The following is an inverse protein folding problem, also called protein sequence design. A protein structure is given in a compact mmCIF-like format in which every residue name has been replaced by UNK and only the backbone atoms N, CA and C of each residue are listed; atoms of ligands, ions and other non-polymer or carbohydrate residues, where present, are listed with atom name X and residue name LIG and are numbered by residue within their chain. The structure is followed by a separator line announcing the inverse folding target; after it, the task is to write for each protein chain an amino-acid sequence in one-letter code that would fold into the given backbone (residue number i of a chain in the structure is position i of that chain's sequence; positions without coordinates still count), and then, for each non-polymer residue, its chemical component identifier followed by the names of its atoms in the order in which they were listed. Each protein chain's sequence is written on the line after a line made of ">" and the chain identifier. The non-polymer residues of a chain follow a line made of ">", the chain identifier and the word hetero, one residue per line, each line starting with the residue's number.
data_IF_800331408105
#
_entry.id   IF_800331408105
#
_cell.length_a   1.000
_cell.length_b   1.000
_cell.length_c   1.000
_cell.angle_alpha   90.00
_cell.angle_beta   90.00
_cell.angle_gamma   90.00
#
_symmetry.space_group_name_H-M   'P 1'
#
loop_
_entity.id
_entity.type
_entity.pdbx_description
1 polymer ?
#
# COMPACT_ATOMS: atom_id res chain seq x y z
N UNK A 1 22.54 7.04 26.24
CA UNK A 1 22.46 7.24 24.75
C UNK A 1 21.11 6.56 24.49
N UNK A 2 20.31 7.28 24.29
CA UNK A 2 19.05 6.36 23.78
C UNK A 2 18.81 6.09 22.25
N UNK A 3 19.17 4.49 22.01
CA UNK A 3 18.72 4.13 20.85
C UNK A 3 17.27 4.75 20.58
N UNK A 4 17.15 5.29 19.61
CA UNK A 4 15.84 5.68 18.74
C UNK A 4 15.39 4.78 18.04
N UNK A 5 14.95 3.51 18.65
CA UNK A 5 14.29 2.27 18.43
C UNK A 5 12.56 2.80 18.21
N UNK A 6 12.74 3.97 16.77
CA UNK A 6 11.32 4.40 16.43
C UNK A 6 11.34 4.32 14.80
N UNK A 7 10.54 3.36 14.57
CA UNK A 7 9.98 2.70 13.28
C UNK A 7 9.09 3.53 12.52
N UNK A 8 9.05 4.90 12.12
CA UNK A 8 8.42 5.71 12.07
C UNK A 8 9.03 6.73 10.61
N UNK A 9 7.72 6.39 9.27
CA UNK A 9 8.49 7.18 8.56
C UNK A 9 8.20 8.24 8.69
N UNK A 10 8.96 9.66 8.46
CA UNK A 10 8.94 10.86 8.80
C UNK A 10 8.19 10.82 7.40
N UNK A 11 7.06 10.74 7.43
CA UNK A 11 6.54 11.67 5.98
C UNK A 11 5.41 13.05 6.30
N UNK A 12 5.56 14.13 6.06
CA UNK A 12 4.62 15.03 5.85
C UNK A 12 3.29 14.48 4.93
N UNK A 13 2.58 14.30 6.40
CA UNK A 13 1.07 14.37 5.50
C UNK A 13 0.55 15.59 5.50
N UNK A 14 0.11 15.90 4.33
CA UNK A 14 -0.30 17.07 3.63
C UNK A 14 -1.81 16.45 3.87
N UNK A 15 -2.65 17.26 4.73
CA UNK A 15 -3.77 17.65 4.56
C UNK A 15 -4.52 18.59 3.54
N UNK A 16 -4.40 17.98 2.36
CA UNK A 16 -4.97 18.43 1.22
C UNK A 16 -5.27 17.53 0.47
N UNK A 17 -6.49 18.01 -0.56
CA UNK A 17 -7.09 17.07 -1.69
C UNK A 17 -6.42 16.62 -2.49
N UNK A 18 -6.50 15.67 -3.65
CA UNK A 18 -5.33 15.04 -4.64
C UNK A 18 -5.18 15.75 -5.16
N UNK A 19 -5.41 17.32 -5.81
CA UNK A 19 -4.24 17.97 -6.20
C UNK A 19 -3.03 18.54 -5.38
N UNK A 20 -3.35 18.93 -4.43
CA UNK A 20 -2.25 19.44 -3.64
C UNK A 20 -1.04 18.20 -3.33
N UNK A 21 -1.87 16.96 -3.01
CA UNK A 21 -0.47 16.23 -3.15
C UNK A 21 0.48 15.68 -4.53
N UNK A 22 -0.58 15.95 -5.34
CA UNK A 22 0.25 15.70 -6.74
C UNK A 22 1.11 17.24 -7.02
N UNK A 23 1.21 17.70 -6.44
CA UNK A 23 2.08 18.96 -7.00
C UNK A 23 3.04 19.04 -5.34
N UNK A 24 2.87 18.63 -4.27
CA UNK A 24 4.25 18.52 -3.06
C UNK A 24 4.83 17.39 -3.39
N UNK A 25 5.88 17.43 -3.86
CA UNK A 25 6.77 16.06 -3.72
C UNK A 25 6.97 15.60 -2.64
N UNK A 26 7.18 14.80 -1.70
CA UNK A 26 7.39 13.68 -0.68
C UNK A 26 8.71 13.48 -0.39
N UNK A 27 9.18 13.87 0.74
CA UNK A 27 10.75 13.03 0.83
C UNK A 27 11.08 12.39 2.43
N UNK A 28 11.48 10.85 1.72
CA UNK A 28 11.46 10.26 2.24
C UNK A 28 12.98 9.47 2.98
N UNK A 29 13.14 9.78 4.32
CA UNK A 29 14.79 9.21 4.70
C UNK A 29 14.27 8.40 5.62
N UNK A 30 15.37 7.07 4.97
CA UNK A 30 15.60 5.47 5.76
C UNK A 30 15.88 5.46 7.10
N UNK A 31 15.15 6.21 7.87
CA UNK A 31 15.54 5.67 9.14
C UNK A 31 15.28 4.71 9.75
N UNK A 32 15.68 4.04 10.43
CA UNK A 32 15.53 2.47 11.23
C UNK A 32 15.86 1.39 9.87
N UNK A 33 15.32 0.09 10.65
CA UNK A 33 16.12 -0.88 10.43
C UNK A 33 14.87 -1.80 9.57
N UNK A 34 13.86 -0.96 9.11
CA UNK A 34 12.46 -1.76 8.84
C UNK A 34 11.48 -0.79 7.94
N UNK A 35 12.82 -0.25 7.25
CA UNK A 35 11.75 0.64 5.74
C UNK A 35 11.40 0.10 4.80
N UNK A 36 10.48 -0.47 4.31
CA UNK A 36 10.51 -1.65 2.89
C UNK A 36 10.31 -0.26 2.06
N UNK A 37 9.43 0.73 2.79
CA UNK A 37 9.16 1.79 1.27
C UNK A 37 10.84 2.21 0.61
N UNK A 38 11.56 2.74 1.76
CA UNK A 38 12.27 2.69 1.30
C UNK A 38 13.67 2.14 0.63
N UNK A 39 13.49 1.05 0.97
CA UNK A 39 14.44 -0.13 0.30
C UNK A 39 14.32 -0.60 -1.49
N UNK A 40 12.86 0.19 -1.63
CA UNK A 40 12.57 -0.13 -2.97
C UNK A 40 12.55 1.43 -3.70
N UNK A 41 12.98 2.14 -3.01
CA UNK A 41 13.19 3.36 -4.05
C UNK A 41 14.65 3.87 -3.97
N UNK A 42 15.73 3.35 -2.74
CA UNK A 42 16.79 3.52 -2.51
C UNK A 42 17.22 1.93 -2.48
N UNK A 43 19.12 1.88 -3.62
CA UNK A 43 19.02 0.58 -4.04
C UNK A 43 19.58 0.13 -2.17
N UNK A 44 19.85 -0.91 -1.57
CA UNK A 44 20.72 -1.58 -0.18
C UNK A 44 22.15 -1.06 -0.90
N UNK A 45 22.56 -0.16 0.31
CA UNK A 45 23.93 0.05 -0.17
C UNK A 45 25.04 -0.86 1.14
N UNK A 46 26.25 -1.02 1.25
CA UNK A 46 27.19 -1.64 2.15
C UNK A 46 26.64 -1.31 3.79
N UNK A 47 26.99 0.53 3.70
CA UNK A 47 26.62 1.39 4.32
C UNK A 47 25.49 2.47 4.52
N UNK A 48 24.46 1.98 6.21
CA UNK A 48 23.49 3.04 5.78
C UNK A 48 23.67 4.25 5.72
N UNK A 49 24.45 4.90 6.16
CA UNK A 49 24.62 6.60 6.30
C UNK A 49 24.84 6.53 4.24
N UNK A 50 25.25 5.80 3.79
CA UNK A 50 25.40 6.15 2.01
C UNK A 50 24.15 6.42 1.44
N UNK A 51 22.87 5.59 2.26
CA UNK A 51 21.50 5.47 1.69
C UNK A 51 20.58 6.61 2.03
N UNK A 52 21.41 7.37 3.50
CA UNK A 52 20.56 8.55 4.29
C UNK A 52 20.66 9.66 3.09
N UNK A 53 22.76 9.57 2.87
CA UNK A 53 23.02 10.72 1.91
C UNK A 53 22.60 10.64 0.49
N UNK A 54 22.13 9.42 0.42
CA UNK A 54 21.49 9.18 -1.10
C UNK A 54 19.84 9.74 -1.24
N UNK A 55 19.21 9.49 0.00
CA UNK A 55 17.93 10.32 0.22
C UNK A 55 18.02 11.92 0.10
N UNK A 56 19.00 12.43 0.76
CA UNK A 56 18.76 13.44 1.25
C UNK A 56 19.57 14.22 -0.07
N UNK A 57 20.34 14.28 -0.73
CA UNK A 57 20.51 14.29 -1.96
C UNK A 57 19.70 13.94 -3.15
N UNK A 58 18.78 13.81 -2.99
CA UNK A 58 17.38 13.62 -4.06
C UNK A 58 16.71 14.27 -3.83
N UNK A 59 16.52 15.01 -2.36
CA UNK A 59 16.11 16.10 -2.06
C UNK A 59 16.65 17.50 -2.45
N UNK A 60 17.71 17.78 -2.29
CA UNK A 60 18.35 18.55 -2.69
C UNK A 60 18.58 18.90 -3.78
N UNK A 61 18.69 18.21 -4.73
CA UNK A 61 19.02 17.88 -6.23
C UNK A 61 17.11 18.00 -6.67
N UNK A 62 16.20 17.91 -6.04
CA UNK A 62 14.94 18.21 -6.84
C UNK A 62 14.64 17.40 -7.28
N UNK A 63 15.40 16.02 -7.58
CA UNK A 63 14.53 15.14 -8.26
C UNK A 63 13.87 14.11 -8.06
N UNK A 64 12.77 14.16 -8.75
CA UNK A 64 11.37 13.01 -8.26
C UNK A 64 10.73 12.23 -8.93
N UNK A 65 10.10 11.28 -8.89
CA UNK A 65 9.46 9.90 -9.81
C UNK A 65 8.01 10.06 -8.95
N UNK A 66 7.12 9.58 -9.68
CA UNK A 66 5.90 9.19 -9.25
C UNK A 66 5.74 7.85 -8.76
N UNK A 67 5.02 8.05 -7.90
CA UNK A 67 5.59 6.40 -6.88
C UNK A 67 3.68 6.12 -6.82
N UNK A 68 3.56 4.90 -6.56
CA UNK A 68 2.11 4.49 -6.49
C UNK A 68 1.58 3.98 -5.59
N UNK A 69 0.55 4.11 -5.10
CA UNK A 69 -0.22 4.19 -3.64
C UNK A 69 -1.48 2.98 -3.46
N UNK A 70 -1.27 1.83 -2.75
CA UNK A 70 -2.28 1.06 -2.11
C UNK A 70 -3.45 1.67 -1.62
N UNK A 71 -4.79 2.19 -2.47
CA UNK A 71 -5.89 2.68 -1.62
C UNK A 71 -6.61 1.75 -0.71
N UNK A 72 -6.82 1.64 0.50
CA UNK A 72 -7.58 0.38 0.97
C UNK A 72 -9.78 1.13 1.61
N UNK A 73 -9.86 0.69 0.66
CA UNK A 73 -11.64 1.14 1.29
C UNK A 73 -12.06 -0.23 1.95
N UNK A 74 -12.19 0.41 3.22
CA UNK A 74 -13.09 -0.37 4.34
C UNK A 74 -14.37 -0.78 3.54
N UNK A 75 -14.93 -1.50 3.94
CA UNK A 75 -16.40 -2.07 3.74
C UNK A 75 -16.93 -2.28 4.96
N UNK A 76 -18.34 -1.82 5.25
CA UNK A 76 -19.23 -2.07 6.63
C UNK A 76 -19.23 -3.92 6.42
N UNK A 77 -19.55 -4.11 7.35
CA UNK A 77 -20.01 -6.02 7.49
C UNK A 77 -22.14 -5.52 7.02
N UNK A 78 -22.07 -6.36 6.14
CA UNK A 78 -23.33 -6.25 5.68
C UNK A 78 -24.57 -6.66 7.01
N UNK A 79 -24.96 -5.10 7.75
CA UNK A 79 -26.49 -5.08 8.46
C UNK A 79 -26.83 -6.52 9.08
N UNK A 80 -26.30 -6.72 10.28
CA UNK A 80 -27.27 -7.30 11.29
C UNK A 80 -26.32 -7.34 12.32
N UNK A 81 -26.08 -6.11 13.13
CA UNK A 81 -25.39 -6.19 14.65
C UNK A 81 -25.05 -4.34 14.77
N UNK A 82 -25.96 -3.75 14.94
CA UNK A 82 -25.82 -2.39 15.16
C UNK A 82 -26.20 -2.27 16.47
N UNK A 83 -25.64 -2.19 17.36
CA UNK A 83 -25.74 -1.58 19.01
C UNK A 83 -24.10 -1.38 19.52
N UNK A 84 -23.70 -0.21 19.71
CA UNK A 84 -24.18 1.41 19.40
C UNK A 84 -23.00 2.05 20.19
N UNK A 85 -22.47 3.29 20.12
CA UNK A 85 -22.19 4.45 20.41
C UNK A 85 -20.52 4.45 20.14
N UNK A 86 -19.91 5.01 19.40
CA UNK A 86 -19.10 6.07 19.11
C UNK A 86 -18.86 7.44 18.16
N UNK A 87 -19.34 8.39 18.60
CA UNK A 87 -19.06 9.72 18.00
C UNK A 87 -19.69 10.48 16.83
N UNK A 88 -20.70 11.45 16.95
CA UNK A 88 -20.92 12.60 16.30
C UNK A 88 -20.05 12.93 15.30
N UNK A 89 -20.05 13.27 13.90
CA UNK A 89 -19.51 14.33 13.41
C UNK A 89 -18.70 14.48 11.87
N UNK A 90 -19.57 13.48 11.03
CA UNK A 90 -19.33 13.78 9.68
C UNK A 90 -20.08 12.45 8.64
N UNK A 91 -21.52 13.22 8.21
CA UNK A 91 -22.04 12.62 7.25
C UNK A 91 -21.29 12.31 5.96
N UNK A 92 -20.18 11.77 5.91
CA UNK A 92 -19.19 11.45 4.94
C UNK A 92 -18.49 10.32 5.01
N UNK A 93 -18.92 9.27 4.14
CA UNK A 93 -18.01 8.35 3.78
C UNK A 93 -17.46 7.42 4.41
N UNK A 94 -17.20 5.91 4.19
CA UNK A 94 -16.19 4.97 4.73
C UNK A 94 -15.00 5.80 4.67
N UNK A 95 -14.00 5.85 6.05
CA UNK A 95 -12.65 6.46 5.53
C UNK A 95 -11.70 5.87 5.33
N UNK A 96 -11.29 6.29 3.86
CA UNK A 96 -10.26 5.53 2.73
C UNK A 96 -8.59 5.61 3.38
N UNK A 97 -7.98 4.40 3.54
CA UNK A 97 -6.76 4.32 3.98
C UNK A 97 -5.45 4.24 3.20
N UNK A 98 -4.56 4.84 3.00
CA UNK A 98 -3.63 4.75 1.69
C UNK A 98 -2.19 4.24 2.48
N UNK A 99 -1.77 3.10 1.46
CA UNK A 99 -0.88 2.33 1.83
C UNK A 99 0.29 2.85 0.75
N UNK A 100 1.50 2.72 0.88
CA UNK A 100 2.66 3.35 -0.10
C UNK A 100 4.14 1.96 -0.17
N UNK A 101 3.86 1.18 0.98
CA UNK A 101 4.47 -0.10 0.68
C UNK A 101 3.83 -1.52 0.39
N UNK A 102 3.14 -1.80 1.29
CA UNK A 102 2.91 -3.51 1.94
C UNK A 102 2.11 -3.30 2.83
N UNK A 103 1.22 -4.33 3.05
CA UNK A 103 0.23 -4.81 3.65
C UNK A 103 0.68 -6.43 3.97
N UNK A 104 1.06 -6.83 5.40
CA UNK A 104 1.42 -7.31 5.64
C UNK A 104 0.08 -8.26 6.48
N UNK A 105 -0.13 -9.45 6.70
CA UNK A 105 -0.93 -10.71 7.48
C UNK A 105 -0.66 -12.14 7.63
N UNK A 106 -0.03 -12.24 8.78
CA UNK A 106 0.04 -13.43 9.24
C UNK A 106 1.14 -13.98 9.93
N UNK A 107 1.70 -14.75 10.67
CA UNK A 107 2.91 -15.30 11.64
C UNK A 107 4.12 -14.48 11.33
N UNK A 108 4.57 -13.78 10.16
CA UNK A 108 5.94 -13.34 10.34
C UNK A 108 5.45 -11.91 10.59
N UNK A 109 4.42 -11.17 10.32
CA UNK A 109 4.20 -9.83 10.59
C UNK A 109 3.84 -9.91 12.37
N UNK A 110 3.35 -10.91 13.09
CA UNK A 110 2.91 -11.07 14.55
C UNK A 110 4.34 -11.20 15.16
N UNK A 111 5.27 -11.54 14.86
CA UNK A 111 6.79 -11.98 15.06
C UNK A 111 7.41 -11.07 15.13
N UNK A 112 6.98 -10.20 14.40
CA UNK A 112 8.05 -8.37 13.99
C UNK A 112 7.21 -7.61 15.21
N UNK A 113 6.25 -8.05 15.88
CA UNK A 113 5.36 -7.07 16.35
C UNK A 113 6.13 -7.86 18.24
N UNK A 114 5.70 -9.50 17.88
CA UNK A 114 6.78 -9.48 19.77
C UNK A 114 8.56 -9.24 19.83
N UNK A 115 9.07 -8.84 18.49
CA UNK A 115 10.40 -8.69 18.18
C UNK A 115 10.18 -7.11 19.01
N UNK A 116 9.53 -6.00 19.10
CA UNK A 116 9.77 -5.16 19.90
C UNK A 116 9.98 -5.31 21.24
N UNK A 117 8.65 -6.16 21.70
CA UNK A 117 8.63 -6.10 23.21
C UNK A 117 10.15 -7.01 23.78
N UNK A 118 10.59 -7.95 23.17
CA UNK A 118 11.86 -8.45 23.76
C UNK A 118 13.31 -7.86 23.04
N UNK A 119 13.02 -6.40 23.67
CA UNK A 119 14.46 -5.72 23.43
C UNK A 119 15.39 -6.17 24.15
N UNK A 120 15.68 -7.02 25.28
CA UNK A 120 16.50 -7.73 25.98
C UNK A 120 17.14 -8.62 25.07
N UNK A 121 16.52 -9.29 24.59
CA UNK A 121 17.85 -10.45 23.87
C UNK A 121 18.23 -9.54 22.84
N UNK A 122 19.48 -10.34 22.79
CA UNK A 122 20.29 -9.89 21.97
C UNK A 122 20.30 -10.41 20.80
N UNK A 123 20.34 -9.36 19.35
CA UNK A 123 20.40 -10.46 18.14
C UNK A 123 19.55 -11.47 17.26
N UNK A 124 19.63 -12.12 16.72
CA UNK A 124 19.28 -13.47 15.93
C UNK A 124 18.42 -14.24 17.08
N UNK A 125 18.74 -14.50 18.33
CA UNK A 125 17.80 -14.79 18.82
C UNK A 125 17.11 -14.37 19.58
N UNK A 126 16.47 -13.06 19.29
CA UNK A 126 15.22 -12.59 19.45
C UNK A 126 14.10 -13.05 18.91
N UNK A 127 14.47 -13.05 17.53
CA UNK A 127 14.19 -13.60 16.41
C UNK A 127 13.26 -14.97 17.11
N UNK A 128 14.59 -15.95 16.52
CA UNK A 128 14.05 -17.57 16.72
C UNK A 128 13.40 -17.59 18.51
N UNK A 129 13.35 -17.10 19.35
CA UNK A 129 12.24 -16.86 20.46
C UNK A 129 10.45 -16.86 20.14
N UNK A 130 10.67 -15.36 19.45
CA UNK A 130 9.49 -15.09 18.77
C UNK A 130 9.06 -15.73 18.49
N UNK A 131 9.30 -16.55 16.76
CA UNK A 131 8.72 -17.59 16.11
C UNK A 131 8.66 -19.41 17.15
N UNK A 132 9.43 -19.78 18.37
CA UNK A 132 9.68 -20.43 19.16
C UNK A 132 8.34 -20.51 20.09
N UNK A 133 7.73 -19.12 20.91
CA UNK A 133 7.01 -19.02 21.04
C UNK A 133 5.52 -18.93 20.64
N UNK A 134 5.63 -18.34 19.15
CA UNK A 134 4.22 -18.89 18.51
C UNK A 134 4.33 -20.25 18.39
N UNK A 135 4.63 -20.64 18.11
CA UNK A 135 5.02 -22.12 17.69
C UNK A 135 4.15 -22.99 19.04
N UNK A 136 4.68 -22.82 19.99
CA UNK A 136 4.71 -23.47 20.84
C UNK A 136 3.14 -23.14 21.90
N UNK A 137 2.43 -22.09 21.81
CA UNK A 137 1.76 -20.86 22.63
C UNK A 137 0.48 -20.88 21.38
N UNK A 138 0.48 -20.93 20.18
CA UNK A 138 -0.64 -20.98 19.37
C UNK A 138 -1.07 -22.55 18.89
N UNK A 139 -2.41 -22.84 18.35
CA UNK A 139 -3.27 -23.93 18.12
C UNK A 139 -2.73 -24.10 16.79
N UNK A 140 -2.20 -24.99 16.18
CA UNK A 140 -1.98 -25.17 15.07
C UNK A 140 -2.95 -25.85 13.81
N UNK A 141 -3.14 -25.68 12.64
CA UNK A 141 -2.68 -24.77 11.89
C UNK A 141 -2.45 -23.51 12.17
N UNK A 142 -1.30 -22.43 12.04
CA UNK A 142 -1.28 -20.68 12.16
C UNK A 142 -1.76 -20.35 10.79
N UNK A 143 -2.92 -20.67 10.19
CA UNK A 143 -3.27 -20.06 8.89
C UNK A 143 -4.53 -18.79 8.85
N UNK A 144 -4.56 -18.46 8.40
CA UNK A 144 -4.73 -16.89 8.03
C UNK A 144 -5.97 -17.46 6.80
N UNK A 145 -7.28 -17.44 7.02
CA UNK A 145 -8.84 -17.53 6.37
C UNK A 145 -9.07 -16.54 6.04
N UNK A 146 -9.24 -16.31 4.56
CA UNK A 146 -9.83 -15.12 4.21
C UNK A 146 -10.70 -15.41 2.51
N UNK A 147 -11.49 -14.89 2.31
CA UNK A 147 -12.01 -15.18 0.94
C UNK A 147 -11.11 -13.62 0.05
N UNK A 148 -10.26 -13.87 -1.04
CA UNK A 148 -10.24 -13.22 -1.75
C UNK A 148 -11.15 -13.20 -3.24
N UNK A 149 -11.37 -11.82 -3.53
CA UNK A 149 -11.89 -11.23 -4.97
C UNK A 149 -10.75 -10.62 -5.68
N UNK A 150 -10.51 -11.28 -6.67
CA UNK A 150 -8.80 -10.89 -7.16
C UNK A 150 -9.44 -10.27 -9.11
N UNK A 151 -8.98 -9.40 -9.26
CA UNK A 151 -9.04 -8.77 -10.66
C UNK A 151 -7.60 -9.09 -11.63
N UNK A 152 -7.42 -9.26 -12.88
CA UNK A 152 -6.52 -9.00 -13.64
C UNK A 152 -5.60 -7.63 -13.70
N UNK A 153 -4.46 -7.76 -13.89
CA UNK A 153 -3.71 -6.93 -14.01
C UNK A 153 -4.22 -5.82 -15.19
N UNK A 154 -4.19 -4.61 -15.01
CA UNK A 154 -4.52 -4.24 -16.12
C UNK A 154 -4.13 -2.55 -16.52
N UNK A 155 -3.48 -2.02 -17.38
CA UNK A 155 -3.25 -0.82 -17.52
C UNK A 155 -3.86 0.39 -17.54
N UNK A 156 -5.18 0.52 -17.62
CA UNK A 156 -6.14 1.67 -17.77
C UNK A 156 -6.58 1.16 -18.69
N UNK A 157 -7.75 0.79 -18.71
CA UNK A 157 -8.55 0.83 -20.34
C UNK A 157 -9.76 2.26 -20.10
N UNK A 158 -10.62 1.98 -20.73
CA UNK A 158 -11.60 2.65 -20.78
C UNK A 158 -12.73 2.64 -19.15
N UNK A 159 -12.66 1.31 -19.08
CA UNK A 159 -13.75 1.25 -17.81
C UNK A 159 -13.06 1.12 -16.74
N UNK A 160 -11.66 0.95 -16.57
CA UNK A 160 -10.67 1.13 -15.22
C UNK A 160 -10.60 2.74 -15.15
N UNK A 161 -10.80 3.26 -16.32
CA UNK A 161 -10.46 4.96 -15.98
C UNK A 161 -11.33 5.42 -15.02
N UNK A 162 -11.68 6.25 -14.23
CA UNK A 162 -12.25 7.32 -13.70
C UNK A 162 -11.55 8.90 -14.38
N UNK A 163 -12.58 9.36 -15.21
CA UNK A 163 -12.05 10.72 -15.60
C UNK A 163 -11.87 11.74 -14.38
N UNK A 164 -10.60 12.12 -14.14
CA UNK A 164 -10.40 13.30 -12.79
C UNK A 164 -11.92 14.21 -12.88
N UNK A 165 -12.53 14.59 -11.61
CA UNK A 165 -13.32 14.91 -11.62
C UNK A 165 -13.07 16.71 -11.90
N UNK A 166 -11.92 16.86 -12.33
CA UNK A 166 -10.54 18.56 -12.00
C UNK A 166 -10.58 18.83 -13.29
N UNK A 167 -11.45 18.11 -14.76
CA UNK A 167 -12.13 18.72 -15.99
C UNK A 167 -13.81 19.22 -15.49
N UNK A 168 -14.16 20.04 -14.29
CA UNK A 168 -14.93 21.09 -14.34
C UNK A 168 -14.82 22.10 -15.65
N UNK A 169 -15.13 21.89 -16.45
CA UNK A 169 -15.34 23.05 -17.54
C UNK A 169 -15.42 24.57 -16.68
N UNK A 170 -14.49 25.39 -16.96
CA UNK A 170 -14.48 26.37 -16.23
C UNK A 170 -15.95 27.00 -16.21
N UNK A 171 -16.75 27.34 -14.97
CA UNK A 171 -17.90 27.89 -14.90
C UNK A 171 -18.07 29.14 -15.84
N UNK A 172 -18.48 29.25 -17.24
CA UNK A 172 -18.95 30.72 -17.31
C UNK A 172 -19.55 30.79 -16.31
N UNK A 173 -18.42 32.38 -15.67
CA UNK A 173 -18.40 33.24 -15.29
C UNK A 173 -19.49 34.33 -16.06
N UNK A 174 -20.43 33.97 -15.53
CA UNK A 174 -21.47 35.04 -16.59
C UNK A 174 -20.63 36.81 -16.78
N UNK A 175 -19.98 36.66 -17.99
CA UNK A 175 -19.43 37.54 -18.09
C UNK A 175 -20.12 38.91 -18.06
N UNK A 176 -20.17 39.60 -17.14
CA UNK A 176 -20.44 41.30 -16.93
C UNK A 176 -20.18 42.08 -18.31
N UNK A 177 -21.12 42.62 -18.87
CA UNK A 177 -20.79 42.91 -20.70
C UNK A 177 -20.72 44.06 -20.60
N UNK A 178 -19.79 44.77 -20.03
CA UNK A 178 -18.96 46.49 -20.57
C UNK A 178 -17.73 46.72 -20.81
N UNK A 179 -17.08 45.89 -20.64
CA UNK A 179 -15.21 45.97 -21.51
C UNK A 179 -15.05 45.33 -22.48
N UNK A 180 -14.60 46.28 -23.72
CA UNK A 180 -13.53 45.39 -24.84
C UNK A 180 -12.35 45.36 -24.77
N UNK A 181 -11.71 44.74 -23.83
CA UNK A 181 -10.14 43.92 -24.44
C UNK A 181 -9.92 42.78 -24.31
N UNK A 182 -8.84 42.25 -25.39
CA UNK A 182 -8.22 41.28 -24.75
C UNK A 182 -8.24 39.76 -25.17
N UNK A 183 -7.84 38.74 -26.37
CA UNK A 183 -7.26 37.72 -26.42
C UNK A 183 -7.56 36.97 -25.30
N UNK A 184 -8.61 36.45 -25.03
CA UNK A 184 -8.44 34.66 -25.09
C UNK A 184 -7.95 34.10 -25.73
N UNK A 185 -7.05 33.82 -25.46
CA UNK A 185 -5.93 32.54 -26.33
C UNK A 185 -6.81 30.95 -25.80
N UNK A 186 -7.37 30.85 -26.14
CA UNK A 186 -8.33 29.30 -26.54
C UNK A 186 -7.08 28.45 -25.88
N UNK A 187 -7.18 28.06 -24.56
CA UNK A 187 -6.22 26.86 -24.68
C UNK A 187 -6.21 25.80 -25.49
N UNK A 188 -5.21 25.18 -25.90
CA UNK A 188 -5.34 24.16 -26.88
C UNK A 188 -6.03 23.12 -26.64
N UNK A 189 -6.56 22.32 -27.52
CA UNK A 189 -7.99 21.24 -27.02
C UNK A 189 -6.65 20.13 -26.53
N UNK A 190 -7.14 19.95 -24.78
CA UNK A 190 -6.74 18.69 -23.94
C UNK A 190 -6.46 17.63 -24.52
N UNK A 191 -5.48 16.86 -25.74
CA UNK A 191 -5.30 15.47 -26.02
C UNK A 191 -6.19 14.57 -25.22
N UNK A 192 -6.96 13.65 -25.53
CA UNK A 192 -7.87 12.70 -25.19
C UNK A 192 -7.17 11.92 -24.61
N UNK A 193 -7.20 11.53 -23.44
CA UNK A 193 -6.14 10.50 -22.47
C UNK A 193 -6.10 9.58 -23.47
N UNK A 194 -5.10 8.45 -23.62
CA UNK A 194 -5.01 7.60 -24.50
C UNK A 194 -5.35 6.61 -23.98
N UNK A 195 -5.48 6.05 -23.14
CA UNK A 195 -6.34 4.96 -21.54
C UNK A 195 -7.79 4.67 -22.02
N UNK A 196 -8.16 5.99 -23.07
CA UNK A 196 -9.93 6.27 -23.13
C UNK A 196 -9.84 5.40 -24.85
N UNK A 197 -8.71 5.19 -25.48
CA UNK A 197 -9.45 4.14 -26.19
C UNK A 197 -8.55 2.83 -26.41
N UNK A 198 -7.96 2.41 -25.31
CA UNK A 198 -7.72 1.20 -24.86
C UNK A 198 -8.80 0.51 -24.51
N UNK A 199 -9.81 -0.86 -25.07
CA UNK A 199 -10.20 -1.51 -24.60
C UNK A 199 -10.05 -2.95 -24.11
N UNK A 200 -10.35 -3.22 -22.49
CA UNK A 200 -9.86 -4.87 -22.41
C UNK A 200 -10.66 -5.65 -21.77
N UNK A 201 -10.92 -6.16 -22.64
CA UNK A 201 -11.90 -7.36 -22.73
C UNK A 201 -12.20 -8.23 -21.13
N UNK A 202 -10.98 -8.11 -20.20
CA UNK A 202 -10.89 -9.25 -19.19
C UNK A 202 -10.37 -7.82 -17.84
N UNK A 203 -10.74 -6.35 -18.09
CA UNK A 203 -10.84 -5.57 -17.13
C UNK A 203 -12.33 -5.42 -16.55
N UNK A 204 -12.82 -5.66 -15.23
CA UNK A 204 -13.44 -5.67 -14.57
C UNK A 204 -14.21 -7.40 -14.20
N UNK A 205 -13.77 -8.68 -15.19
CA UNK A 205 -13.75 -10.31 -14.32
C UNK A 205 -12.91 -10.24 -13.01
N UNK A 206 -13.61 -11.05 -11.87
CA UNK A 206 -13.21 -10.94 -10.98
C UNK A 206 -13.00 -12.85 -10.60
N UNK A 207 -12.23 -13.31 -10.22
CA UNK A 207 -11.78 -14.33 -9.53
C UNK A 207 -11.41 -14.34 -8.31
N UNK A 208 -12.74 -15.81 -7.44
CA UNK A 208 -12.71 -16.09 -6.04
C UNK A 208 -11.73 -17.22 -5.85
N UNK A 209 -10.75 -16.74 -4.71
CA UNK A 209 -9.60 -17.33 -4.42
C UNK A 209 -9.96 -17.78 -2.96
N UNK A 210 -9.93 -18.90 -2.10
CA UNK A 210 -9.68 -19.06 -1.06
C UNK A 210 -8.47 -19.08 -0.23
N UNK A 211 -7.96 -18.27 0.35
CA UNK A 211 -6.44 -18.71 1.13
C UNK A 211 -6.83 -19.10 2.48
N UNK A 212 -5.74 -20.02 2.18
CA UNK A 212 -5.29 -20.62 3.63
C UNK A 212 -3.95 -20.61 3.65
N UNK A 213 -3.69 -19.82 4.38
CA UNK A 213 -1.90 -19.61 4.37
C UNK A 213 -1.51 -19.03 6.24
N UNK A 214 -0.06 -19.37 6.09
CA UNK A 214 0.41 -18.81 7.31
C UNK A 214 0.77 -17.59 7.22
N UNK A 215 0.74 -16.82 6.00
CA UNK A 215 1.50 -15.64 5.50
C UNK A 215 0.83 -14.92 4.31
N UNK A 216 0.07 -14.02 4.27
CA UNK A 216 -0.60 -13.26 3.14
C UNK A 216 0.43 -12.10 3.32
N UNK A 217 0.73 -11.39 2.16
CA UNK A 217 1.35 -10.29 1.55
C UNK A 217 1.04 -9.48 0.45
N UNK A 218 0.38 -8.35 0.22
CA UNK A 218 0.43 -7.58 -0.68
C UNK A 218 1.10 -6.08 -0.88
N UNK A 219 1.53 -6.16 -1.82
CA UNK A 219 2.82 -4.95 -1.82
C UNK A 219 2.74 -4.37 -3.73
N UNK A 220 3.50 -3.18 -3.58
CA UNK A 220 3.52 -2.52 -5.11
C UNK A 220 4.58 -3.16 -5.57
N UNK A 221 4.87 -3.31 -6.92
CA UNK A 221 5.87 -3.58 -7.67
C UNK A 221 6.68 -2.08 -8.08
N UNK A 222 7.73 -2.75 -7.83
CA UNK A 222 8.82 -0.69 -8.35
C UNK A 222 8.81 -0.77 -9.71
N UNK A 223 8.60 -0.16 -10.36
CA UNK A 223 8.85 0.53 -11.92
C UNK A 223 10.16 -0.77 -12.59
N UNK A 224 11.33 -0.16 -11.91
CA UNK A 224 12.20 -0.90 -12.11
C UNK A 224 12.70 -2.25 -12.06
N UNK A 225 11.58 -3.33 -11.56
CA UNK A 225 12.11 -4.58 -12.18
C UNK A 225 10.95 -5.58 -13.23
N UNK A 226 10.28 -4.61 -13.43
CA UNK A 226 8.81 -5.20 -14.52
C UNK A 226 9.34 -5.18 -16.00
N UNK A 227 9.63 -6.60 -16.23
CA UNK A 227 9.23 -6.60 -17.86
C UNK A 227 7.91 -6.57 -18.55
N UNK A 228 7.05 -6.41 -17.45
CA UNK A 228 5.74 -5.83 -17.83
C UNK A 228 5.08 -4.51 -17.38
N UNK A 229 5.23 -3.63 -18.21
CA UNK A 229 5.00 -2.41 -18.29
C UNK A 229 3.98 -2.20 -17.42
N UNK A 230 2.94 -3.44 -16.80
CA UNK A 230 1.93 -3.11 -16.24
C UNK A 230 1.82 -3.12 -14.87
N UNK A 231 1.10 -1.79 -14.55
CA UNK A 231 1.28 -1.66 -13.20
C UNK A 231 0.32 -2.83 -12.30
N UNK A 232 0.73 -3.35 -11.16
CA UNK A 232 0.11 -4.77 -10.87
C UNK A 232 0.38 -4.59 -9.50
N UNK A 233 -0.22 -5.30 -8.57
CA UNK A 233 -0.25 -5.75 -6.73
C UNK A 233 0.13 -6.53 -7.30
N UNK A 234 1.24 -7.02 -6.17
CA UNK A 234 1.57 -7.95 -6.21
C UNK A 234 1.20 -8.99 -4.86
N UNK A 235 0.73 -10.00 -5.55
CA UNK A 235 -0.07 -10.99 -3.44
C UNK A 235 0.83 -12.08 -3.49
N UNK A 236 1.76 -12.34 -2.53
CA UNK A 236 2.35 -12.99 -2.18
C UNK A 236 1.48 -14.12 -1.01
N UNK A 237 1.63 -15.51 -1.69
CA UNK A 237 0.87 -16.09 -0.42
C UNK A 237 1.61 -17.40 0.21
N UNK A 238 1.94 -17.59 1.08
CA UNK A 238 2.93 -18.46 1.69
C UNK A 238 2.42 -19.64 1.74
N UNK A 239 3.20 -20.62 1.28
CA UNK A 239 2.48 -22.32 1.12
C UNK A 239 2.03 -22.63 2.71
N UNK A 240 1.59 -23.76 3.15
CA UNK A 240 1.69 -24.60 4.52
C UNK A 240 2.83 -25.06 4.74
N UNK A 241 3.25 -24.34 5.91
CA UNK A 241 4.37 -25.15 7.07
C UNK A 241 3.83 -25.81 8.06
N UNK A 242 5.14 -26.71 7.67
CA UNK A 242 4.87 -27.34 9.55
C UNK A 242 5.54 -26.67 10.42
N UNK A 243 5.57 -26.77 11.41
CA UNK A 243 6.29 -26.72 12.71
C UNK A 243 7.69 -26.38 13.13
N UNK A 244 8.33 -27.31 12.14
CA UNK A 244 10.16 -27.46 12.39
C UNK A 244 10.13 -26.38 10.79
N UNK A 245 9.53 -26.50 9.73
CA UNK A 245 10.11 -25.34 8.92
C UNK A 245 10.10 -23.86 9.12
N UNK A 246 8.46 -23.61 10.31
CA UNK A 246 9.10 -22.42 10.46
C UNK A 246 9.61 -21.77 11.21
N UNK A 247 10.57 -22.76 12.28
CA UNK A 247 11.59 -22.56 13.00
C UNK A 247 13.01 -22.84 12.37
N UNK A 248 13.25 -23.35 11.33
CA UNK A 248 14.07 -23.73 10.30
C UNK A 248 14.66 -22.97 9.12
N UNK A 249 13.72 -22.72 8.47
CA UNK A 249 13.34 -22.47 7.00
C UNK A 249 13.32 -20.45 6.95
N UNK A 250 12.52 -20.47 8.39
CA UNK A 250 12.21 -18.92 8.57
C UNK A 250 10.91 -18.50 7.04
N UNK A 251 9.98 -18.00 7.54
CA UNK A 251 8.81 -18.06 6.23
C UNK A 251 9.13 -16.96 4.87
N UNK A 252 10.28 -16.35 5.17
CA UNK A 252 10.51 -15.61 4.52
C UNK A 252 11.74 -16.46 2.89
N UNK A 253 12.02 -17.85 3.68
CA UNK A 253 12.64 -18.23 2.50
C UNK A 253 12.10 -19.64 1.78
N UNK A 254 10.73 -19.47 2.09
CA UNK A 254 9.82 -20.00 1.25
C UNK A 254 9.37 -19.97 0.42
N UNK A 255 9.27 -21.13 -1.15
CA UNK A 255 8.80 -20.63 -2.16
C UNK A 255 7.33 -19.93 -2.08
N UNK A 256 6.99 -18.40 -2.06
CA UNK A 256 5.88 -18.22 -1.95
C UNK A 256 5.05 -18.06 -3.38
N UNK A 257 4.60 -18.15 -3.54
CA UNK A 257 3.53 -17.71 -5.26
C UNK A 257 2.97 -16.74 -5.22
N UNK A 258 3.65 -16.32 -5.90
CA UNK A 258 3.44 -14.93 -6.15
C UNK A 258 2.19 -14.21 -7.24
N UNK A 259 1.15 -13.49 -7.57
CA UNK A 259 0.17 -13.30 -8.19
C UNK A 259 0.22 -11.64 -8.78
N UNK A 260 0.16 -11.51 -9.81
CA UNK A 260 -0.08 -10.32 -10.46
C UNK A 260 -1.66 -9.33 -10.74
N UNK A 261 -1.99 -8.80 -10.04
CA UNK A 261 -3.15 -8.65 -9.85
C UNK A 261 -3.69 -6.21 -9.93
N UNK A 262 -4.92 -6.59 -10.23
CA UNK A 262 -4.72 -5.17 -9.95
C UNK A 262 -6.02 -4.52 -8.84
N UNK A 263 -6.98 -5.11 -8.60
CA UNK A 263 -7.42 -5.04 -7.43
C UNK A 263 -7.94 -6.39 -6.64
N UNK A 264 -7.76 -6.25 -5.13
CA UNK A 264 -8.29 -7.53 -4.40
C UNK A 264 -9.07 -7.02 -3.36
N UNK A 265 -10.17 -7.79 -3.30
CA UNK A 265 -11.30 -7.69 -2.54
C UNK A 265 -10.85 -9.00 -1.58
N UNK A 266 -10.87 -8.26 0.14
CA UNK A 266 -10.52 -9.40 1.38
C UNK A 266 -11.76 -9.35 1.93
N UNK A 267 -11.97 -10.31 2.41
CA UNK A 267 -12.69 -10.79 3.28
C UNK A 267 -12.21 -11.53 4.53
N UNK A 268 -12.13 -11.41 5.68
CA UNK A 268 -11.59 -12.19 6.66
C UNK A 268 -12.40 -12.89 7.23
N UNK A 269 -12.41 -14.22 7.28
CA UNK A 269 -12.87 -15.55 8.03
C UNK A 269 -12.35 -15.54 9.65
N UNK A 270 -11.12 -14.73 9.81
CA UNK A 270 -10.48 -15.27 11.16
C UNK A 270 -10.77 -14.41 12.20
N UNK A 271 -11.66 -14.56 13.46
CA UNK A 271 -11.74 -13.95 14.59
C UNK A 271 -10.85 -13.09 14.92
N UNK A 272 -10.83 -11.69 15.29
CA UNK A 272 -9.69 -10.56 15.71
C UNK A 272 -8.11 -10.87 15.28
N UNK A 273 -8.00 -10.61 13.55
CA UNK A 273 -7.01 -10.42 13.27
C UNK A 273 -6.84 -9.42 13.33
N UNK A 274 -5.18 -9.15 12.83
CA UNK A 274 -4.57 -7.90 13.03
C UNK A 274 -3.69 -7.79 11.33
N UNK A 275 -3.79 -6.76 10.60
CA UNK A 275 -3.01 -6.23 9.41
C UNK A 275 -1.72 -5.47 9.73
N UNK A 276 -0.93 -5.21 9.23
CA UNK A 276 0.37 -4.70 9.39
C UNK A 276 0.38 -4.02 8.24
N UNK A 277 -0.12 -1.87 7.50
CA UNK A 277 0.28 -1.59 6.65
C UNK A 277 1.07 -0.54 6.95
N UNK A 278 1.88 -0.45 6.38
CA UNK A 278 3.48 0.12 6.35
C UNK A 278 3.82 0.15 7.97
N UNK A 279 4.01 -0.87 8.76
CA UNK A 279 4.53 -1.27 9.35
C UNK A 279 3.57 -0.43 10.97
N UNK A 280 2.33 -0.17 10.84
CA UNK A 280 1.09 0.27 11.48
C UNK A 280 0.10 -1.04 11.50
N UNK A 281 0.01 -1.05 13.09
CA UNK A 281 -1.03 -1.92 13.14
C UNK A 281 -2.62 -1.63 12.85
N UNK A 282 -2.96 -1.88 12.31
CA UNK A 282 -4.85 -1.76 11.89
C UNK A 282 -5.63 -3.29 12.02
N UNK A 283 -6.90 -2.97 12.50
CA UNK A 283 -8.06 -4.17 12.89
C UNK A 283 -8.25 -4.40 11.56
N UNK A 284 -8.67 -6.02 11.00
CA UNK A 284 -8.44 -6.46 10.37
C UNK A 284 -9.92 -6.81 10.07
N UNK A 285 -10.72 -5.68 8.67
CA UNK A 285 -12.12 -5.70 8.43
C UNK A 285 -12.33 -6.33 7.00
N UNK A 286 -13.56 -6.73 6.81
CA UNK A 286 -13.04 -6.73 5.20
C UNK A 286 -13.03 -5.40 4.15
N UNK A 287 -12.43 -5.41 3.32
CA UNK A 287 -11.69 -4.27 2.50
C UNK A 287 -11.39 -5.00 1.82
N UNK A 288 -11.27 -3.43 0.31
CA UNK A 288 -10.88 -3.35 -1.17
C UNK A 288 -9.60 -2.87 -1.10
N UNK A 289 -8.79 -3.47 -1.56
CA UNK A 289 -7.35 -3.27 -1.84
C UNK A 289 -7.32 -2.37 -3.45
N UNK A 290 -7.08 -1.31 -3.83
CA UNK A 290 -6.73 -0.86 -5.15
C UNK A 290 -5.52 -0.31 -5.72
N UNK A 291 -4.96 -0.64 -6.32
CA UNK A 291 -3.77 0.51 -7.03
C UNK A 291 -3.68 1.21 -7.57
N UNK A 292 -3.57 2.71 -6.94
CA UNK A 292 -3.47 4.26 -7.61
C UNK A 292 -2.54 4.23 -8.06
N UNK A 293 -1.68 4.21 -9.14
CA UNK A 293 -1.01 4.34 -10.38
C UNK A 293 -0.30 6.59 -10.19
N UNK A 294 1.18 6.41 -9.88
CA UNK A 294 1.38 7.90 -10.42
C UNK A 294 1.14 9.13 -9.57
N UNK A 295 0.37 8.76 -8.05
CA UNK A 295 -0.84 9.38 -7.36
C UNK A 295 0.25 10.54 -6.52
N UNK A 296 1.70 10.36 -6.08
CA UNK A 296 2.86 10.73 -4.74
C UNK A 296 3.90 11.34 -5.86
N UNK A 297 4.27 12.58 -5.94
CA UNK A 297 5.74 12.48 -6.11
C UNK A 297 6.52 12.77 -5.21
N UNK A 298 7.84 11.41 -5.01
CA UNK A 298 8.55 11.12 -4.15
C UNK A 298 10.09 11.61 -4.43
N UNK A 299 11.06 12.27 -3.97
CA UNK A 299 12.28 12.10 -4.25
C UNK A 299 12.70 11.13 -4.42
N UNK A 300 13.77 11.00 -5.55
CA UNK A 300 14.68 9.83 -5.54
C UNK A 300 15.93 10.28 -6.50
N UNK A 301 17.12 9.76 -6.69
CA UNK A 301 18.32 10.10 -6.90
C UNK A 301 18.46 9.24 -8.33
#
# INVERSE_FOLDING_TARGET
>A
MGVLDKNIVYAIVVAGGDEIAQRLPIGVLPFGSNNNFATRIFPKRELEVERYCEASMAIIANKYTLADVIEVEQMEPSAQDVSSESEEGSRDGNKNVYVLSDLKWGVHSDVDRLKSKYWYFPGPLKEYYCYLKKVLFSDWPIDVQASAELSPPCDGCRNCYTPKETEVKPKAEKSVWWWPTDNRKASPPTKPDPRLQINNPECGETYRKEISSPQFNIATVPKQDSECQAAALEVTVSPPTSKSQLLTERLSSLHSESLLVSSIHLEPKTENPCYLMDNEKFEVMPAKFTLLRDKIKIFKS
#
